data_IF_495688924537
#
_entry.id   IF_495688924537
#
_cell.length_a   1.000
_cell.length_b   1.000
_cell.length_c   1.000
_cell.angle_alpha   90.00
_cell.angle_beta   90.00
_cell.angle_gamma   90.00
#
_symmetry.space_group_name_H-M   'P 1'
#
loop_
_entity.id
_entity.type
_entity.pdbx_description
1 polymer ?
#
# COMPACT_ATOMS: atom_id res chain seq x y z
N UNK A 1 -11.29 0.75 19.34
CA UNK A 1 -11.71 0.28 18.40
C UNK A 1 -12.00 -0.88 18.07
N UNK A 2 -12.90 -2.23 17.69
CA UNK A 2 -12.90 -3.26 17.63
C UNK A 2 -12.08 -3.45 16.85
N UNK A 3 -11.23 -4.80 17.10
CA UNK A 3 -10.04 -5.51 16.08
C UNK A 3 -10.88 -6.02 14.29
N UNK A 4 -12.22 -6.24 14.78
CA UNK A 4 -12.77 -7.12 13.49
C UNK A 4 -12.78 -5.66 12.41
N UNK A 5 -13.43 -4.13 12.95
CA UNK A 5 -13.47 -2.96 12.45
C UNK A 5 -12.41 -2.49 11.73
N UNK A 6 -11.43 -2.29 12.26
CA UNK A 6 -9.99 -2.15 11.78
C UNK A 6 -9.54 -2.76 10.77
N UNK A 7 -9.65 -4.48 10.97
CA UNK A 7 -9.27 -5.48 9.62
C UNK A 7 -10.31 -5.11 8.49
N UNK A 8 -11.19 -4.89 8.69
CA UNK A 8 -12.59 -5.00 7.53
C UNK A 8 -12.42 -3.76 6.69
N UNK A 9 -11.99 -2.26 7.37
CA UNK A 9 -11.85 -1.32 6.89
C UNK A 9 -10.22 -1.36 6.06
N UNK A 10 -9.38 -1.69 6.57
CA UNK A 10 -8.12 -2.44 6.19
C UNK A 10 -8.20 -3.20 5.10
N UNK A 11 -8.92 -4.32 4.93
CA UNK A 11 -9.58 -4.99 3.80
C UNK A 11 -10.23 -4.08 2.46
N UNK A 12 -11.34 -3.10 2.92
CA UNK A 12 -11.85 -2.30 2.13
C UNK A 12 -11.09 -1.33 1.40
N UNK A 13 -10.16 -0.85 2.02
CA UNK A 13 -8.95 0.32 1.33
C UNK A 13 -7.87 -0.23 0.49
N UNK A 14 -8.11 -1.31 0.56
CA UNK A 14 -7.24 -2.05 -0.43
C UNK A 14 -7.46 -2.74 -1.00
N UNK A 15 -8.71 -3.14 -1.29
CA UNK A 15 -9.25 -3.84 -1.97
C UNK A 15 -9.15 -3.48 -3.76
N UNK A 16 -9.14 -2.44 -4.01
CA UNK A 16 -8.82 -1.50 -5.19
C UNK A 16 -7.44 -1.77 -5.70
N UNK A 17 -6.33 -1.51 -4.59
CA UNK A 17 -4.71 -0.96 -5.00
C UNK A 17 -4.66 -2.50 -5.75
N UNK A 18 -5.28 -3.51 -4.19
CA UNK A 18 -4.48 -4.97 -4.43
C UNK A 18 -5.54 -5.83 -6.01
N UNK A 19 -6.44 -4.74 -6.59
CA UNK A 19 -6.22 -5.41 -7.83
C UNK A 19 -5.94 -4.54 -9.17
N UNK A 20 -5.52 -3.51 -8.87
CA UNK A 20 -4.75 -2.38 -9.62
C UNK A 20 -3.45 -2.95 -9.82
N UNK A 21 -2.72 -3.30 -8.84
CA UNK A 21 -0.67 -2.78 -8.46
C UNK A 21 -0.28 -4.09 -8.03
N UNK A 22 0.65 -4.63 -7.97
CA UNK A 22 1.46 -5.92 -7.49
C UNK A 22 1.29 -5.56 -5.84
N UNK A 23 0.99 -6.49 -5.35
CA UNK A 23 0.62 -6.39 -3.78
C UNK A 23 1.95 -7.11 -3.24
N UNK A 24 2.20 -6.75 -2.00
CA UNK A 24 3.65 -7.11 -1.39
C UNK A 24 3.42 -6.98 0.25
N UNK A 25 3.30 -7.43 1.08
CA UNK A 25 2.65 -7.36 2.66
C UNK A 25 1.82 -6.45 2.62
N UNK A 26 2.04 -4.99 3.14
CA UNK A 26 0.99 -3.48 2.98
C UNK A 26 1.72 -2.38 2.29
N UNK A 27 2.59 -2.90 1.38
CA UNK A 27 2.85 -2.25 -0.05
C UNK A 27 2.32 -2.19 -1.35
N UNK A 28 1.88 -1.33 -2.13
CA UNK A 28 1.62 -1.70 -3.59
C UNK A 28 2.48 -1.18 -4.50
N UNK A 29 3.12 -1.86 -5.97
CA UNK A 29 3.51 -1.42 -6.55
C UNK A 29 3.07 -1.55 -7.55
N UNK A 30 2.83 0.32 -8.53
CA UNK A 30 2.44 0.22 -9.60
C UNK A 30 3.24 -0.18 -10.44
N UNK A 31 2.80 -0.69 -12.08
CA UNK A 31 4.08 -0.78 -13.24
C UNK A 31 5.06 0.25 -13.44
N UNK A 32 5.80 0.61 -13.73
CA UNK A 32 6.16 2.26 -13.79
C UNK A 32 6.40 1.98 -15.19
N UNK A 33 5.89 3.57 -15.34
CA UNK A 33 5.39 4.36 -16.50
C UNK A 33 6.28 4.34 -17.23
N UNK A 34 6.77 3.53 -17.98
CA UNK A 34 7.62 3.67 -19.25
C UNK A 34 9.24 4.20 -18.50
N UNK A 35 9.48 4.24 -17.10
CA UNK A 35 10.59 4.43 -16.18
C UNK A 35 11.13 3.62 -15.93
N UNK A 36 11.44 2.25 -16.35
CA UNK A 36 12.21 1.78 -15.28
C UNK A 36 13.52 1.36 -15.03
N UNK A 37 13.93 2.04 -13.70
CA UNK A 37 15.06 1.99 -13.23
C UNK A 37 15.84 0.74 -12.88
N UNK A 38 16.73 0.29 -14.32
CA UNK A 38 17.49 -0.87 -13.92
C UNK A 38 18.52 -0.57 -13.32
N UNK A 39 18.44 -1.92 -12.42
CA UNK A 39 19.77 -2.20 -11.42
C UNK A 39 20.79 -3.45 -11.76
N UNK A 40 20.29 -3.59 -13.06
CA UNK A 40 21.45 -4.83 -13.49
C UNK A 40 21.14 -6.17 -13.61
N UNK A 41 21.73 -7.16 -13.78
CA UNK A 41 21.38 -8.17 -13.17
C UNK A 41 20.16 -8.86 -13.96
N UNK A 42 19.07 -8.15 -14.58
CA UNK A 42 18.03 -8.78 -14.61
C UNK A 42 16.72 -8.40 -13.63
N UNK A 43 17.79 -7.09 -13.12
CA UNK A 43 16.69 -6.76 -11.84
C UNK A 43 16.30 -4.99 -11.99
N UNK A 44 14.98 -5.12 -11.46
CA UNK A 44 14.91 -3.20 -11.27
C UNK A 44 13.98 -3.08 -10.62
N UNK A 45 14.07 -1.68 -10.40
CA UNK A 45 13.83 -0.76 -8.94
C UNK A 45 12.11 -0.18 -9.68
N UNK A 46 10.87 -0.90 -8.78
CA UNK A 46 9.79 -0.51 -8.65
C UNK A 46 9.37 0.39 -7.55
N UNK A 47 9.37 1.81 -7.42
CA UNK A 47 8.80 2.73 -6.39
C UNK A 47 6.86 2.57 -6.46
N UNK A 48 6.73 2.55 -4.92
CA UNK A 48 5.44 2.16 -3.98
C UNK A 48 4.57 3.03 -3.19
N UNK A 49 3.91 2.63 -2.28
CA UNK A 49 3.38 2.89 -1.44
C UNK A 49 2.94 2.04 -0.50
N UNK A 50 3.30 2.34 0.65
CA UNK A 50 2.88 1.34 2.03
C UNK A 50 1.61 2.39 2.34
N UNK A 51 0.59 1.71 2.73
CA UNK A 51 -1.05 1.67 3.23
C UNK A 51 -1.63 0.74 4.79
N UNK A 52 -1.64 1.79 5.83
CA UNK A 52 -2.58 0.68 6.96
C UNK A 52 -3.20 1.82 7.13
N UNK A 53 -4.46 1.15 7.68
CA UNK A 53 -5.81 1.63 8.63
C UNK A 53 -4.65 1.81 10.00
N UNK A 54 -4.94 2.95 10.95
CA UNK A 54 -4.37 2.97 12.10
C UNK A 54 -5.37 3.90 13.30
N UNK A 55 -5.89 3.33 14.53
CA UNK A 55 -6.52 3.97 14.93
C UNK A 55 -5.91 5.42 15.95
N UNK A 56 -6.65 6.13 16.01
CA UNK A 56 -5.62 7.37 16.54
C UNK A 56 -6.70 8.41 17.53
N UNK A 57 -6.27 9.20 18.84
CA UNK A 57 -7.02 9.75 19.42
C UNK A 57 -7.72 11.56 18.82
N UNK A 58 -7.37 11.28 17.40
CA UNK A 58 -7.70 12.81 17.06
C UNK A 58 -8.99 12.32 15.87
N UNK A 59 -8.88 11.34 15.21
CA UNK A 59 -9.96 10.92 14.16
C UNK A 59 -10.27 9.09 14.81
N UNK A 60 -11.40 8.97 14.29
CA UNK A 60 -11.55 7.63 14.62
C UNK A 60 -10.86 6.45 14.18
N UNK A 61 -9.88 7.12 12.72
CA UNK A 61 -9.46 6.05 12.03
C UNK A 61 -8.30 6.95 11.16
N UNK A 62 -6.95 6.43 10.88
CA UNK A 62 -6.38 7.02 9.98
C UNK A 62 -5.43 6.45 9.34
N UNK A 63 -5.60 6.81 8.04
CA UNK A 63 -4.50 6.42 6.67
C UNK A 63 -3.12 6.34 7.04
N UNK A 64 -2.42 5.60 7.40
CA UNK A 64 -0.82 5.72 7.39
C UNK A 64 -0.56 5.17 5.76
N UNK A 65 -0.06 6.80 4.91
CA UNK A 65 0.42 6.06 3.56
C UNK A 65 2.08 6.64 3.44
N UNK A 66 3.23 6.09 2.91
CA UNK A 66 4.43 6.28 2.72
C UNK A 66 4.98 5.63 1.68
N UNK A 67 5.72 6.97 0.67
CA UNK A 67 5.82 6.87 -0.61
C UNK A 67 7.19 6.48 -0.58
N UNK A 68 7.58 4.95 -1.76
CA UNK A 68 9.08 4.77 -1.57
C UNK A 68 9.51 5.91 -2.83
#
# INVERSE_FOLDING_TARGET
VPQDAIQGMDIVLRQMPSMKFTAVGRCFFPPPNGHCHDLGGGCELWTGFYQSVRPSQWKTMLLNIDGG
#
